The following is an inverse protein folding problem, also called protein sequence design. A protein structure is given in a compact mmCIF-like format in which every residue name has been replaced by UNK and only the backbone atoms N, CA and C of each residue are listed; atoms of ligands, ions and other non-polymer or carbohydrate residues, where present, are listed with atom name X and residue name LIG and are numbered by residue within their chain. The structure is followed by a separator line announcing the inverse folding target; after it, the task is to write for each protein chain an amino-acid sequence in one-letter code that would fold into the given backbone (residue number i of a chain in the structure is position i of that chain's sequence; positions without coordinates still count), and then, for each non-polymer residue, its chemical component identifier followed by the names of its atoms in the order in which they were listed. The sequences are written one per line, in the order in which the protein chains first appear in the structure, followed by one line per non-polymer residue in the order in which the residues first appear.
data_IF_042568877389
#
_entry.id   IF_042568877389
#
_cell.length_a   1.000
_cell.length_b   1.000
_cell.length_c   1.000
_cell.angle_alpha   90.00
_cell.angle_beta   90.00
_cell.angle_gamma   90.00
#
_symmetry.space_group_name_H-M   'P 1'
#
loop_
_entity.id
_entity.type
_entity.pdbx_description
1 polymer ?
#
# COMPACT_ATOMS: atom_id res chain seq x y z
N UNK A 1 1.69 2.77 12.35
CA UNK A 1 0.72 2.92 11.57
C UNK A 1 0.77 2.36 10.57
N UNK A 2 -0.46 1.58 9.75
CA UNK A 2 -0.31 0.55 9.02
C UNK A 2 -0.95 1.68 7.15
N UNK A 3 -0.55 0.90 6.26
CA UNK A 3 -1.04 1.54 5.34
C UNK A 3 -1.41 0.20 4.03
N UNK A 4 -2.86 0.18 3.34
CA UNK A 4 -3.24 -0.91 2.86
C UNK A 4 -3.20 -0.05 1.51
N UNK A 5 -2.20 -0.48 0.63
CA UNK A 5 -2.11 0.39 -0.72
C UNK A 5 -2.51 -0.44 -2.10
N UNK A 6 -3.01 -0.15 -3.22
CA UNK A 6 -3.50 -0.87 -4.51
C UNK A 6 -2.44 -0.44 -5.53
N UNK A 7 -1.30 -1.12 -6.03
CA UNK A 7 -0.83 -0.75 -6.56
C UNK A 7 -1.02 -0.88 -8.22
N UNK A 8 -1.32 -0.12 -9.00
CA UNK A 8 -1.42 -0.90 -10.43
C UNK A 8 0.17 -0.80 -11.39
N UNK A 9 0.21 -1.36 -13.14
CA UNK A 9 1.16 -1.13 -13.36
C UNK A 9 1.80 0.33 -13.50
N UNK A 10 2.99 0.42 -13.32
CA UNK A 10 3.52 1.48 -13.24
C UNK A 10 4.11 2.09 -14.70
N UNK A 11 3.66 3.14 -15.49
CA UNK A 11 4.34 3.68 -16.40
C UNK A 11 5.77 4.03 -16.23
N UNK A 12 6.91 3.79 -16.90
CA UNK A 12 8.04 4.13 -17.18
C UNK A 12 8.33 6.37 -16.76
N UNK A 13 8.78 6.72 -15.79
CA UNK A 13 8.97 7.95 -15.21
C UNK A 13 7.68 8.64 -14.50
N UNK A 14 6.84 8.09 -14.58
CA UNK A 14 5.68 8.08 -13.74
C UNK A 14 5.43 7.50 -12.44
N UNK A 15 5.42 8.36 -11.21
CA UNK A 15 5.13 8.27 -9.81
C UNK A 15 3.44 7.13 -9.82
N UNK A 16 3.43 6.15 -9.43
CA UNK A 16 2.11 5.37 -9.10
C UNK A 16 1.67 5.93 -7.80
N UNK A 17 0.36 5.90 -8.13
CA UNK A 17 -0.77 6.12 -6.90
C UNK A 17 -0.47 5.68 -5.45
N UNK A 18 -0.14 4.27 -5.63
CA UNK A 18 0.39 3.84 -4.74
C UNK A 18 2.15 4.05 -3.88
N UNK A 19 2.66 4.70 -4.30
CA UNK A 19 3.99 4.98 -4.90
C UNK A 19 3.76 6.48 -3.77
N UNK A 20 2.99 7.20 -4.35
CA UNK A 20 2.36 8.45 -4.27
C UNK A 20 2.25 8.60 -2.67
N UNK A 21 1.19 7.66 -2.31
CA UNK A 21 0.18 7.53 -0.91
C UNK A 21 1.31 6.67 -0.32
N UNK A 22 2.79 6.35 -0.56
CA UNK A 22 3.25 5.65 0.55
C UNK A 22 4.26 6.73 0.68
N UNK A 23 4.99 7.59 0.39
CA UNK A 23 5.71 8.81 0.31
C UNK A 23 4.73 9.74 1.15
N UNK A 24 3.86 10.00 0.84
CA UNK A 24 2.97 11.19 1.87
C UNK A 24 3.08 10.30 3.62
N UNK A 25 2.79 9.21 3.40
CA UNK A 25 2.56 8.56 4.60
C UNK A 25 4.05 8.18 5.27
N UNK A 26 4.88 8.08 4.73
CA UNK A 26 6.38 7.45 5.07
C UNK A 26 6.96 8.94 5.08
N UNK A 27 6.99 10.12 4.43
CA UNK A 27 7.59 11.73 4.92
C UNK A 27 9.11 11.54 4.77
N UNK A 28 9.52 10.63 3.98
CA UNK A 28 11.13 10.42 4.31
C UNK A 28 11.62 9.97 5.31
N UNK A 29 10.96 8.90 5.96
CA UNK A 29 12.09 8.60 7.38
C UNK A 29 10.97 9.32 8.40
N UNK A 30 10.29 10.34 8.11
CA UNK A 30 9.77 11.55 9.46
C UNK A 30 8.21 11.32 9.93
N UNK A 31 7.81 10.53 9.35
CA UNK A 31 6.04 9.71 9.54
C UNK A 31 6.59 8.98 10.65
N UNK A 32 4.78 8.03 10.77
CA UNK A 32 4.54 7.26 11.84
C UNK A 32 4.40 6.02 10.77
N UNK A 33 4.46 5.55 9.50
CA UNK A 33 4.36 4.49 8.81
C UNK A 33 5.34 3.50 9.17
N UNK A 34 4.74 2.00 9.64
CA UNK A 34 5.60 1.16 10.44
C UNK A 34 5.17 -0.29 9.44
N UNK A 35 4.43 -0.04 8.90
CA UNK A 35 3.81 -1.54 7.86
C UNK A 35 2.92 -0.90 6.47
N UNK A 36 3.02 -1.18 5.45
CA UNK A 36 2.60 -1.07 4.11
C UNK A 36 2.14 -2.52 4.02
N UNK A 37 0.87 -2.76 3.13
CA UNK A 37 0.37 -3.66 2.60
C UNK A 37 0.44 -3.37 1.09
N UNK A 38 0.84 -3.84 -0.12
CA UNK A 38 0.74 -3.16 -1.06
C UNK A 38 0.51 -4.56 -2.10
N UNK A 39 -1.26 -4.19 -2.60
CA UNK A 39 -1.78 -5.10 -3.34
C UNK A 39 -1.67 -4.85 -4.58
N UNK A 40 -1.37 -5.54 -5.56
CA UNK A 40 -0.97 -5.48 -6.94
C UNK A 40 -1.47 -7.07 -7.67
N UNK A 41 -1.58 -6.94 -8.94
CA UNK A 41 -1.95 -7.89 -10.13
C UNK A 41 -0.54 -8.55 -10.21
N UNK A 42 -0.37 -9.96 -10.60
CA UNK A 42 1.02 -10.43 -11.35
C UNK A 42 1.80 -9.38 -12.21
N UNK A 43 0.73 -9.18 -12.85
CA UNK A 43 1.88 -8.35 -14.27
C UNK A 43 2.13 -6.52 -13.95
N UNK A 44 1.90 -5.78 -12.39
CA UNK A 44 1.99 -4.96 -11.97
C UNK A 44 3.39 -5.44 -11.51
N UNK A 45 3.97 -6.94 -10.96
CA UNK A 45 4.63 -7.00 -9.61
C UNK A 45 6.21 -6.67 -9.74
N UNK A 46 6.58 -6.90 -11.22
CA UNK A 46 7.89 -7.16 -11.28
C UNK A 46 8.02 -5.26 -11.19
N UNK A 47 7.63 -4.44 -11.89
CA UNK A 47 7.59 -2.94 -12.04
C UNK A 47 7.18 -2.49 -10.50
N UNK A 48 6.43 -2.90 -9.94
CA UNK A 48 6.44 -2.05 -8.59
C UNK A 48 7.50 -2.60 -7.10
N UNK A 49 7.68 -4.13 -7.35
CA UNK A 49 9.33 -4.09 -6.96
C UNK A 49 10.68 -3.63 -7.24
N UNK A 50 10.51 -3.32 -8.81
CA UNK A 50 12.03 -2.50 -9.33
C UNK A 50 11.70 -1.10 -8.46
N UNK A 51 10.58 -0.41 -8.57
CA UNK A 51 10.16 0.71 -7.92
C UNK A 51 10.95 0.54 -6.40
N UNK A 52 10.20 0.10 -5.20
CA UNK A 52 10.26 0.11 -3.91
C UNK A 52 11.36 -0.02 -3.73
N UNK A 53 12.31 -1.27 -4.22
CA UNK A 53 13.37 -1.66 -4.51
C UNK A 53 14.36 -0.51 -4.16
N UNK A 54 13.93 0.58 -5.24
CA UNK A 54 15.10 2.14 -5.38
C UNK A 54 14.69 2.73 -4.37
N UNK A 55 13.43 3.27 -3.76
CA UNK A 55 13.17 3.46 -2.81
C UNK A 55 13.98 3.02 -1.36
N UNK A 56 13.61 1.51 -1.24
CA UNK A 56 14.33 0.58 -0.58
C UNK A 56 15.55 1.02 -0.11
N UNK A 57 16.59 1.26 -1.15
CA UNK A 57 18.07 1.66 -1.02
C UNK A 57 18.46 3.17 -0.80
N UNK A 58 17.48 3.69 -1.52
CA UNK A 58 17.72 5.18 -1.15
C UNK A 58 17.12 5.46 0.35
N UNK A 59 16.54 4.75 0.96
CA UNK A 59 15.99 4.99 2.25
C UNK A 59 17.07 4.66 3.43
N UNK A 60 18.03 4.03 2.86
CA UNK A 60 19.03 3.27 4.25
C UNK A 60 19.75 4.32 4.99
N UNK A 61 19.54 5.64 4.67
CA UNK A 61 20.31 6.74 5.32
C UNK A 61 18.62 7.51 6.36
N UNK A 62 17.62 7.67 5.94
CA UNK A 62 16.60 7.88 6.66
C UNK A 62 16.56 7.50 8.22
N UNK A 63 15.72 8.14 8.77
CA UNK A 63 15.11 7.85 10.67
C UNK A 63 14.52 6.58 10.65
N UNK A 64 13.77 6.12 9.66
CA UNK A 64 13.66 4.96 9.54
C UNK A 64 13.13 4.45 7.67
N UNK A 65 13.57 3.62 7.75
CA UNK A 65 14.75 3.07 6.68
C UNK A 65 13.01 1.38 5.71
N UNK A 66 12.91 1.56 4.40
CA UNK A 66 11.93 0.87 4.31
C UNK A 66 12.85 -0.54 4.16
N UNK A 67 11.89 -1.52 4.36
CA UNK A 67 12.88 -3.07 4.56
C UNK A 67 11.66 -3.74 3.63
N UNK A 68 11.55 -3.80 2.07
CA UNK A 68 10.56 -4.84 1.06
C UNK A 68 10.93 -6.11 1.02
N UNK A 69 9.94 -6.64 1.68
CA UNK A 69 9.32 -8.15 1.72
C UNK A 69 8.95 -8.59 0.56
N UNK A 70 10.59 -9.18 -0.08
CA UNK A 70 10.13 -9.68 -1.56
C UNK A 70 9.46 -10.87 -1.48
N UNK A 71 9.88 -11.57 -0.57
CA UNK A 71 9.24 -13.34 -0.39
C UNK A 71 7.93 -12.92 0.07
N UNK A 72 6.78 -13.13 -0.40
CA UNK A 72 4.90 -13.25 -0.39
C UNK A 72 5.29 -14.01 1.12
N UNK A 73 5.76 -14.93 1.24
CA UNK A 73 5.70 -16.09 2.72
C UNK A 73 5.89 -15.31 3.53
N UNK A 74 7.15 -14.30 3.46
CA UNK A 74 7.60 -13.96 4.43
C UNK A 74 6.66 -12.96 5.92
N UNK A 75 6.34 -13.19 7.03
CA UNK A 75 5.68 -12.52 7.51
C UNK A 75 6.09 -11.14 8.28
N UNK A 76 5.05 -10.06 8.15
CA UNK A 76 5.68 -8.79 8.73
C UNK A 76 5.70 -9.05 10.22
N UNK A 77 6.94 -8.17 11.03
CA UNK A 77 7.94 -8.73 12.08
C UNK A 77 6.84 -7.41 13.32
N UNK A 78 6.87 -7.79 14.37
CA UNK A 78 6.20 -6.90 15.52
C UNK A 78 7.00 -5.66 15.26
N UNK A 79 6.98 -4.41 15.77
CA UNK A 79 7.31 -3.60 15.78
C UNK A 79 8.58 -3.76 16.92
N UNK A 80 8.43 -4.28 17.85
CA UNK A 80 9.37 -4.62 18.90
C UNK A 80 10.68 -5.40 18.47
N UNK A 81 10.57 -6.29 17.09
CA UNK A 81 11.57 -6.50 16.52
C UNK A 81 11.94 -6.04 14.80
N UNK A 82 11.14 -5.09 14.58
CA UNK A 82 11.20 -4.16 13.40
C UNK A 82 12.12 -3.35 14.11
N UNK A 83 12.27 -2.88 15.03
CA UNK A 83 12.72 -1.26 15.49
C UNK A 83 12.40 0.00 14.70
N UNK A 84 12.59 0.34 14.21
CA UNK A 84 12.58 1.67 13.24
C UNK A 84 12.11 1.33 12.32
N UNK A 85 12.24 0.25 11.45
CA UNK A 85 12.00 0.11 10.17
C UNK A 85 10.53 0.07 9.23
N UNK A 86 10.32 0.64 8.39
CA UNK A 86 9.01 0.55 7.58
C UNK A 86 9.14 -1.05 6.77
N UNK A 87 8.60 -1.98 7.04
CA UNK A 87 8.24 -3.14 6.52
C UNK A 87 6.82 -3.02 5.44
N UNK A 88 6.66 -3.25 4.24
CA UNK A 88 6.46 -3.43 3.18
C UNK A 88 6.57 -4.94 2.74
N UNK A 89 4.99 -5.36 2.43
CA UNK A 89 4.73 -7.15 2.14
C UNK A 89 3.97 -6.52 0.99
N UNK A 90 4.43 -6.96 -0.02
CA UNK A 90 3.92 -7.05 -1.56
C UNK A 90 2.96 -8.60 -1.32
N UNK A 91 1.23 -8.23 -1.44
CA UNK A 91 0.00 -9.18 -1.51
C UNK A 91 -0.10 -9.01 -2.73
N UNK A 92 0.02 -10.30 -4.27
CA UNK A 92 -0.18 -10.32 -5.39
C UNK A 92 -1.63 -11.12 -5.39
N UNK A 93 -2.39 -10.74 -6.24
CA UNK A 93 -3.87 -11.30 -6.19
C UNK A 93 -3.55 -11.44 -7.93
N UNK A 94 -4.18 -12.56 -8.53
CA UNK A 94 -4.52 -13.07 -9.41
C UNK A 94 -5.92 -12.11 -10.80
N UNK A 95 -5.92 -11.57 -12.07
CA UNK A 95 -6.64 -10.91 -12.62
C UNK A 95 -8.12 -11.27 -12.15
N UNK A 96 -8.47 -11.94 -12.37
CA UNK A 96 -10.13 -12.62 -11.87
C UNK A 96 -10.41 -12.09 -10.71
N UNK A 97 -9.48 -12.32 -9.61
CA UNK A 97 -9.57 -12.42 -8.29
C UNK A 97 -9.80 -10.28 -8.10
N UNK A 98 -9.15 -9.97 -8.60
CA UNK A 98 -8.80 -8.39 -8.63
C UNK A 98 -10.28 -7.68 -9.32
N UNK A 99 -10.80 -8.43 -10.25
CA UNK A 99 -12.06 -8.06 -10.64
C UNK A 99 -13.42 -8.60 -10.01
N UNK A 100 -13.47 -9.75 -9.15
CA UNK A 100 -14.17 -9.85 -7.55
C UNK A 100 -14.22 -8.77 -6.73
N UNK A 101 -14.71 -7.77 -6.12
CA UNK A 101 -14.61 -6.98 -5.10
C UNK A 101 -14.86 -7.72 -3.45
N UNK A 102 -15.48 -8.92 -3.76
CA UNK A 102 -15.71 -9.63 -2.83
C UNK A 102 -14.25 -10.28 -2.33
N UNK A 103 -13.91 -10.67 -3.21
CA UNK A 103 -12.64 -11.52 -3.13
C UNK A 103 -11.29 -10.67 -2.27
N UNK A 104 -11.61 -8.98 -2.82
CA UNK A 104 -10.80 -7.92 -2.49
C UNK A 104 -10.91 -7.66 -1.32
N UNK A 105 -12.41 -7.22 -0.99
CA UNK A 105 -12.90 -7.09 0.60
C UNK A 105 -12.52 -8.48 1.58
N UNK A 106 -12.97 -9.45 1.14
CA UNK A 106 -11.81 -10.58 1.96
C UNK A 106 -10.44 -10.56 2.35
N UNK A 107 -10.25 -10.36 1.33
CA UNK A 107 -8.49 -9.88 0.81
C UNK A 107 -8.14 -8.67 2.27
N UNK A 108 -8.81 -7.65 2.38
CA UNK A 108 -8.61 -6.33 3.25
C UNK A 108 -8.86 -6.91 4.13
N UNK A 109 -10.07 -7.71 4.42
CA UNK A 109 -10.36 -8.61 5.72
C UNK A 109 -9.24 -8.98 6.54
N UNK A 110 -8.86 -10.03 5.93
CA UNK A 110 -7.80 -10.63 6.05
C UNK A 110 -6.58 -9.87 6.21
N UNK A 111 -6.29 -8.49 5.53
CA UNK A 111 -4.46 -7.71 6.20
C UNK A 111 -4.71 -7.11 7.55
N UNK A 112 -6.72 -6.86 7.69
CA UNK A 112 -7.31 -5.86 9.03
C UNK A 112 -6.39 -7.30 10.25
N UNK A 113 -7.01 -8.60 9.80
CA UNK A 113 -6.86 -10.02 11.13
C UNK A 113 -5.23 -9.64 11.38
N UNK A 114 -4.35 -9.98 10.43
CA UNK A 114 -3.14 -9.68 10.10
C UNK A 114 -2.24 -8.68 10.90
N UNK A 115 -2.75 -7.48 10.86
CA UNK A 115 -2.56 -6.07 11.86
C UNK A 115 -2.69 -6.50 13.36
N UNK A 116 -4.07 -6.93 13.11
CA UNK A 116 -4.46 -7.21 15.17
C UNK A 116 -3.12 -8.04 15.62
N UNK A 117 -2.72 -9.52 14.45
CA UNK A 117 -1.60 -10.27 15.40
C UNK A 117 -0.53 -9.15 15.32
N UNK A 118 -0.24 -8.26 14.77
CA UNK A 118 1.01 -7.04 14.86
C UNK A 118 0.60 -6.14 15.88
N UNK A 119 -0.12 -6.25 16.88
CA UNK A 119 -0.89 -5.57 17.61
C UNK A 119 -1.25 -3.80 16.80
N UNK A 120 -1.32 -4.00 16.14
CA UNK A 120 -1.96 -3.20 14.97
C UNK A 120 -3.44 -2.32 15.07
N UNK A 121 -4.26 -1.52 15.96
CA UNK A 121 -5.19 -1.33 16.06
C UNK A 121 -6.02 -0.45 14.52
N UNK A 122 -7.07 -1.59 14.01
CA UNK A 122 -7.54 -0.83 12.74
C UNK A 122 -7.68 0.60 12.73
N UNK A 123 -8.02 1.47 13.63
CA UNK A 123 -7.82 2.86 13.48
C UNK A 123 -6.88 3.57 12.93
N UNK A 124 -5.64 2.64 13.47
CA UNK A 124 -4.21 3.13 12.85
C UNK A 124 -3.63 2.73 11.64
N UNK A 125 -4.64 1.70 11.33
CA UNK A 125 -4.31 1.41 9.46
C UNK A 125 -5.23 2.29 8.63
N UNK A 126 -4.61 2.90 7.63
CA UNK A 126 -5.32 3.58 6.47
C UNK A 126 -5.62 2.65 4.73
N UNK A 127 -6.94 2.35 4.10
CA UNK A 127 -6.59 1.90 3.24
C UNK A 127 -6.91 2.65 1.95
N UNK A 128 -5.96 3.14 1.18
CA UNK A 128 -5.68 3.92 0.33
C UNK A 128 -6.40 3.20 -0.87
N UNK A 129 -7.06 3.56 -1.60
CA UNK A 129 -7.73 2.76 -3.11
C UNK A 129 -7.64 3.81 -4.12
N UNK A 130 -6.65 5.05 -4.03
CA UNK A 130 -6.20 5.63 -5.44
C UNK A 130 -5.82 5.33 -6.68
N UNK A 131 -5.15 3.67 -6.67
CA UNK A 131 -3.86 3.12 -7.60
C UNK A 131 -5.39 1.93 -8.15
N UNK A 132 -6.67 1.55 -7.71
CA UNK A 132 -7.14 0.68 -7.89
C UNK A 132 -8.36 0.62 -9.01
N UNK A 133 -8.62 -0.60 -9.67
CA UNK A 133 -9.21 -0.66 -10.46
C UNK A 133 -11.04 -0.36 -9.92
N UNK A 134 -11.50 -0.08 -10.67
CA UNK A 134 -13.30 -0.13 -10.14
C UNK A 134 -13.49 -1.41 -8.65
N UNK A 135 -13.23 -2.45 -9.32
CA UNK A 135 -13.58 -3.63 -8.71
C UNK A 135 -12.76 -3.64 -7.14
N UNK A 136 -11.16 -3.11 -7.74
CA UNK A 136 -10.66 -3.20 -6.29
C UNK A 136 -10.94 -2.18 -5.55
N UNK A 137 -11.06 -1.25 -5.86
CA UNK A 137 -11.52 0.31 -5.32
C UNK A 137 -13.38 -0.35 -4.01
N UNK A 138 -14.11 -1.07 -5.00
CA UNK A 138 -15.28 -1.05 -4.44
C UNK A 138 -15.31 -1.98 -3.29
N UNK A 139 -14.15 -3.31 -3.38
CA UNK A 139 -13.74 -4.35 -1.88
C UNK A 139 -13.39 -3.70 -1.32
N UNK A 140 -12.33 -2.61 -1.77
CA UNK A 140 -11.75 -1.74 -0.54
C UNK A 140 -12.51 -1.04 0.62
N UNK A 141 -13.53 -0.51 -0.62
CA UNK A 141 -14.95 0.64 0.37
C UNK A 141 -15.29 -0.40 1.13
N UNK A 142 -16.23 -1.83 0.11
CA UNK A 142 -17.04 -2.36 1.12
C UNK A 142 -16.34 -3.04 2.46
N UNK A 143 -14.88 -3.42 2.50
CA UNK A 143 -14.35 -3.58 3.49
C UNK A 143 -14.44 -2.68 4.86
N UNK A 144 -13.91 -1.21 4.32
CA UNK A 144 -13.49 -0.19 5.62
C UNK A 144 -15.34 0.42 5.36
N UNK A 145 -16.09 -0.39 5.68
CA UNK A 145 -17.61 0.03 5.86
C UNK A 145 -18.07 0.20 7.11
N UNK A 146 -16.95 -0.28 7.67
CA UNK A 146 -16.66 -0.20 9.64
C UNK A 146 -16.22 1.21 9.98
N UNK A 147 -16.82 1.61 11.08
CA UNK A 147 -16.41 3.15 11.32
C UNK A 147 -15.00 3.01 11.95
N UNK A 148 -14.82 1.98 12.48
CA UNK A 148 -13.32 2.17 12.81
C UNK A 148 -11.98 2.08 11.90
N UNK A 149 -12.40 1.36 10.42
CA UNK A 149 -10.90 1.39 9.52
C UNK A 149 -11.29 2.70 8.48
N UNK A 150 -10.03 3.42 8.62
CA UNK A 150 -10.12 4.55 7.68
C UNK A 150 -9.43 4.17 5.81
N UNK A 151 -10.59 5.15 5.26
CA UNK A 151 -10.52 4.71 3.94
C UNK A 151 -10.27 6.19 3.62
N UNK A 152 -9.50 6.56 2.71
CA UNK A 152 -8.66 7.64 1.96
C UNK A 152 -8.52 7.35 0.47
N UNK A 153 -8.53 8.50 -0.86
CA UNK A 153 -8.29 8.31 -1.89
C UNK A 153 -7.80 10.02 -2.02
N UNK A 154 -6.71 9.85 -3.19
CA UNK A 154 -6.29 11.21 -3.53
C UNK A 154 -6.66 11.39 -4.76
N UNK A 155 -7.68 12.51 -4.62
CA UNK A 155 -8.25 13.11 -5.83
C UNK A 155 -6.96 13.72 -6.90
N UNK A 156 -6.94 13.03 -7.93
CA UNK A 156 -5.73 13.96 -9.14
C UNK A 156 -6.58 14.99 -9.82
N UNK A 157 -5.87 15.93 -9.72
CA UNK A 157 -6.36 17.06 -10.60
C UNK A 157 -5.61 16.79 -12.32
N UNK A 158 -6.58 16.34 -13.10
CA UNK A 158 -6.15 16.26 -14.67
C UNK A 158 -5.50 17.25 -14.54
N UNK A 159 -4.51 17.82 -15.42
CA UNK A 159 -4.51 19.04 -16.29
C UNK A 159 -4.73 18.82 -17.55
N UNK A 160 -5.20 19.63 -18.35
CA UNK A 160 -5.52 19.15 -20.36
C UNK A 160 -4.56 18.46 -20.69
N UNK A 161 -3.38 18.21 -20.44
CA UNK A 161 -2.38 17.03 -20.83
C UNK A 161 -2.92 15.58 -20.53
N UNK A 162 -3.64 15.36 -19.53
CA UNK A 162 -4.36 14.13 -19.12
C UNK A 162 -2.86 13.86 -18.19
N UNK A 163 -1.82 14.88 -17.52
CA UNK A 163 -0.92 14.15 -16.67
C UNK A 163 -1.36 14.13 -15.14
N UNK A 164 -1.15 12.95 -14.57
CA UNK A 164 -1.62 13.13 -13.06
C UNK A 164 -0.60 13.79 -12.38
N UNK A 165 -1.01 15.10 -11.34
CA UNK A 165 -0.19 15.28 -10.28
C UNK A 165 -0.92 14.99 -9.33
N UNK A 166 -0.16 14.64 -8.04
CA UNK A 166 -0.37 14.37 -6.84
C UNK A 166 -0.95 15.41 -6.32
N UNK A 167 -2.14 15.82 -5.44
CA UNK A 167 -2.18 17.07 -4.53
C UNK A 167 -0.93 17.37 -3.57
N UNK A 168 -0.58 18.67 -3.59
CA UNK A 168 -0.09 19.35 -2.93
C UNK A 168 -0.05 18.77 -1.27
#
# INVERSE_FOLDING_TARGET
MGLIAIASKAEPGKETPAEAAFKFHWKNGRGNLRYCWLICTQDALATNLERFRAIATSSAQTATPLKLLENPDTVLQPEREAGRTVQMQTVVIDWPSAQDPNYVKYLVDRIYRQAQALSIDSQSIIADYTGGIKSTSAGVILACSTPERRLQYASGHYDETASFKAPK
#
